data_IF_690827099842
#
_entry.id   IF_690827099842
#
_cell.length_a   1.000
_cell.length_b   1.000
_cell.length_c   1.000
_cell.angle_alpha   90.00
_cell.angle_beta   90.00
_cell.angle_gamma   90.00
#
_symmetry.space_group_name_H-M   'P 1'
#
loop_
_entity.id
_entity.type
_entity.pdbx_description
1 polymer ?
#
# COMPACT_ATOMS: atom_id res chain seq x y z
N UNK A 1 -11.56 7.80 5.70
CA UNK A 1 -11.04 7.02 6.37
C UNK A 1 -11.45 5.49 6.19
N UNK A 2 -12.69 5.44 6.43
CA UNK A 2 -13.63 3.84 6.17
C UNK A 2 -13.02 2.91 5.22
N UNK A 3 -13.10 3.76 3.95
CA UNK A 3 -12.92 2.83 2.45
C UNK A 3 -11.66 2.55 2.36
N UNK A 4 -10.30 3.55 2.61
CA UNK A 4 -9.10 3.14 2.55
C UNK A 4 -8.62 1.73 3.95
N UNK A 5 -9.19 2.12 4.82
CA UNK A 5 -9.18 1.20 5.73
C UNK A 5 -9.55 -0.07 5.77
N UNK A 6 -10.81 -0.25 5.50
CA UNK A 6 -11.21 -1.66 5.03
C UNK A 6 -10.26 -2.44 3.84
N UNK A 7 -10.61 -1.59 2.85
CA UNK A 7 -9.60 -2.02 2.18
C UNK A 7 -7.73 -2.45 2.08
N UNK A 8 -7.30 -1.32 2.87
CA UNK A 8 -6.04 -2.32 3.99
C UNK A 8 -5.95 -3.39 4.75
N UNK A 9 -7.33 -3.18 5.06
CA UNK A 9 -7.73 -4.01 6.23
C UNK A 9 -7.85 -5.63 5.84
N UNK A 10 -8.61 -5.48 4.56
CA UNK A 10 -9.51 -6.59 3.86
C UNK A 10 -7.57 -7.35 3.32
N UNK A 11 -7.16 -6.47 2.43
CA UNK A 11 -6.04 -7.16 2.17
C UNK A 11 -5.05 -8.03 3.19
N UNK A 12 -4.57 -7.41 4.46
CA UNK A 12 -4.14 -7.74 5.68
C UNK A 12 -4.47 -9.01 5.34
N UNK A 13 -5.80 -8.75 6.40
CA UNK A 13 -6.31 -10.35 6.50
C UNK A 13 -6.91 -10.92 5.33
N UNK A 14 -6.59 -11.15 3.80
CA UNK A 14 -6.46 -12.09 2.88
C UNK A 14 -4.87 -12.57 3.10
N UNK A 15 -4.09 -11.91 2.95
CA UNK A 15 -2.51 -12.91 3.48
C UNK A 15 -2.17 -13.29 4.89
N UNK A 16 -2.73 -12.86 6.17
CA UNK A 16 -2.97 -13.45 7.38
C UNK A 16 -3.45 -14.95 6.94
N UNK A 17 -4.65 -15.04 6.34
CA UNK A 17 -5.27 -16.13 6.38
C UNK A 17 -4.62 -17.51 5.52
N UNK A 18 -3.57 -16.47 4.60
CA UNK A 18 -3.17 -17.30 3.34
C UNK A 18 -1.74 -17.67 4.40
N UNK A 19 -1.26 -17.04 5.03
CA UNK A 19 -0.27 -17.76 5.93
C UNK A 19 -0.48 -18.53 6.99
N UNK A 20 -1.79 -18.92 7.53
CA UNK A 20 -2.06 -19.26 8.84
C UNK A 20 -2.69 -20.64 8.06
N UNK A 21 -2.96 -20.69 6.51
CA UNK A 21 -3.15 -21.98 6.20
C UNK A 21 -2.11 -23.53 6.09
N UNK A 22 -0.61 -22.36 5.68
CA UNK A 22 0.41 -23.15 5.71
C UNK A 22 1.80 -22.19 5.76
N UNK A 23 1.84 -21.98 7.30
CA UNK A 23 3.14 -20.85 7.45
C UNK A 23 4.78 -21.85 7.14
N UNK A 24 4.84 -22.58 7.05
CA UNK A 24 5.94 -23.39 6.45
C UNK A 24 5.84 -23.02 4.86
N UNK A 25 5.02 -23.04 3.69
CA UNK A 25 5.10 -22.66 2.75
C UNK A 25 4.75 -21.15 2.21
N UNK A 26 3.72 -20.63 3.36
CA UNK A 26 3.93 -19.31 3.20
C UNK A 26 4.30 -18.23 4.01
N UNK A 27 5.25 -18.55 4.32
CA UNK A 27 6.28 -17.69 5.27
C UNK A 27 6.53 -16.65 4.52
N UNK A 28 6.98 -16.49 3.32
CA UNK A 28 7.29 -14.93 2.50
C UNK A 28 6.32 -14.83 1.40
N UNK A 29 5.98 -13.57 1.07
CA UNK A 29 5.12 -12.91 0.76
C UNK A 29 5.39 -13.39 -1.44
N UNK A 30 7.01 -13.18 -1.52
CA UNK A 30 6.80 -14.04 -3.19
C UNK A 30 6.73 -15.29 -3.35
N UNK A 31 7.25 -15.97 -2.48
CA UNK A 31 6.51 -17.35 -2.43
C UNK A 31 5.16 -17.85 -2.81
N UNK A 32 4.15 -16.75 -2.13
CA UNK A 32 2.44 -16.95 -1.95
C UNK A 32 2.63 -16.19 -3.54
N UNK A 33 2.97 -15.26 -3.49
CA UNK A 33 2.68 -14.81 -5.43
C UNK A 33 2.82 -16.07 -6.43
N UNK A 34 4.34 -16.29 -6.42
CA UNK A 34 4.64 -17.34 -7.16
C UNK A 34 3.41 -18.67 -7.09
N UNK A 35 3.23 -19.11 -5.80
CA UNK A 35 2.42 -19.86 -5.57
C UNK A 35 1.06 -19.67 -6.88
N UNK A 36 0.36 -18.41 -6.83
CA UNK A 36 -0.67 -18.23 -7.62
C UNK A 36 -0.28 -18.03 -8.89
N UNK A 37 1.00 -17.45 -9.15
CA UNK A 37 1.34 -17.71 -10.55
C UNK A 37 1.27 -18.86 -11.48
N UNK A 38 1.71 -19.71 -10.78
CA UNK A 38 1.75 -21.12 -11.32
C UNK A 38 0.59 -21.99 -11.27
N UNK A 39 -0.20 -21.77 -10.48
CA UNK A 39 -1.55 -21.94 -10.14
C UNK A 39 -2.72 -20.75 -11.37
N UNK A 40 -2.26 -19.80 -12.01
CA UNK A 40 -3.04 -18.99 -12.69
C UNK A 40 -4.27 -18.41 -12.21
N UNK A 41 -4.10 -18.24 -10.38
CA UNK A 41 -5.37 -17.56 -9.94
C UNK A 41 -4.53 -15.79 -9.87
N UNK A 42 -3.18 -15.66 -10.01
CA UNK A 42 -2.91 -14.76 -9.50
C UNK A 42 -3.52 -13.18 -9.63
N UNK A 43 -4.38 -12.91 -10.93
CA UNK A 43 -5.21 -11.96 -11.41
C UNK A 43 -6.08 -12.52 -10.85
N UNK A 44 -7.20 -13.01 -9.95
CA UNK A 44 -8.03 -13.29 -9.60
C UNK A 44 -8.22 -11.90 -8.48
N UNK A 45 -9.56 -10.89 -8.02
CA UNK A 45 -9.55 -9.89 -7.33
C UNK A 45 -9.36 -10.32 -5.99
N UNK A 46 -9.81 -11.74 -5.65
CA UNK A 46 -9.72 -12.13 -4.21
C UNK A 46 -7.99 -12.83 -4.32
N UNK A 47 -7.51 -13.11 -4.85
CA UNK A 47 -5.89 -13.02 -4.93
C UNK A 47 -5.03 -12.23 -4.18
N UNK A 48 -4.29 -13.14 -3.38
CA UNK A 48 -2.97 -12.31 -2.67
C UNK A 48 -2.39 -11.69 -3.20
N UNK A 49 -1.87 -11.68 -4.39
CA UNK A 49 -1.01 -10.98 -5.25
C UNK A 49 -1.91 -9.90 -5.14
N UNK A 50 -3.20 -9.66 -6.48
CA UNK A 50 -3.63 -8.71 -5.89
C UNK A 50 -3.91 -8.02 -4.71
N UNK A 51 -3.67 -8.56 -3.76
CA UNK A 51 -4.03 -7.87 -2.51
C UNK A 51 -2.97 -7.35 -2.10
N UNK A 52 -1.68 -7.60 -2.60
CA UNK A 52 -0.63 -7.15 -2.00
C UNK A 52 -0.04 -5.85 -2.87
N UNK A 53 -0.57 -6.06 -4.27
CA UNK A 53 -0.46 -4.79 -5.35
C UNK A 53 -1.34 -3.50 -4.29
N UNK A 54 -2.68 -3.73 -4.12
CA UNK A 54 -3.10 -2.59 -3.53
C UNK A 54 -2.37 -2.41 -2.48
N UNK A 55 -2.24 -3.35 -1.59
CA UNK A 55 -1.56 -3.21 -0.58
C UNK A 55 -0.31 -2.03 -0.75
N UNK A 56 0.81 -2.62 -1.41
CA UNK A 56 1.74 -1.38 -1.97
C UNK A 56 1.43 -0.32 -2.50
N UNK A 57 0.20 -0.34 -3.20
CA UNK A 57 0.13 1.23 -3.74
C UNK A 57 -0.69 2.24 -2.77
N UNK A 58 -1.50 1.78 -1.60
CA UNK A 58 -1.81 1.94 -0.18
C UNK A 58 -0.35 2.99 0.69
N UNK A 59 0.56 1.78 0.50
CA UNK A 59 1.96 2.64 1.69
C UNK A 59 2.13 3.54 0.31
N UNK A 60 2.11 3.58 -0.96
CA UNK A 60 3.16 4.57 -1.73
C UNK A 60 2.02 5.90 -1.12
N UNK A 61 0.64 5.55 -1.41
CA UNK A 61 -0.27 6.63 -0.67
C UNK A 61 0.40 7.32 0.57
N UNK A 62 0.75 6.55 1.48
CA UNK A 62 0.82 7.09 3.14
C UNK A 62 2.61 7.67 3.15
N UNK A 63 3.61 7.01 2.15
CA UNK A 63 4.86 7.50 2.26
C UNK A 63 4.87 9.52 1.43
N UNK A 64 3.71 9.16 0.31
CA UNK A 64 3.35 10.37 -0.16
C UNK A 64 2.83 11.66 0.83
N UNK A 65 1.83 11.21 1.20
CA UNK A 65 1.38 11.72 2.62
C UNK A 65 2.29 12.50 3.81
N UNK A 66 3.33 11.40 4.01
CA UNK A 66 4.02 11.65 4.79
C UNK A 66 5.14 13.13 4.50
N UNK A 67 5.24 12.95 3.27
CA UNK A 67 6.37 13.95 2.62
C UNK A 67 5.69 15.01 2.51
N UNK A 68 4.73 15.12 2.04
CA UNK A 68 3.99 16.48 1.97
C UNK A 68 3.44 16.72 2.65
N UNK A 69 3.45 16.11 4.40
CA UNK A 69 3.30 16.61 5.42
C UNK A 69 4.93 17.86 6.24
N UNK A 70 5.75 17.04 5.54
CA UNK A 70 6.99 17.38 5.89
C UNK A 70 7.48 18.61 4.98
N UNK A 71 7.23 18.39 3.58
CA UNK A 71 8.00 19.75 2.64
C UNK A 71 7.06 20.74 3.16
N UNK A 72 5.31 20.40 3.37
CA UNK A 72 4.62 21.28 3.42
C UNK A 72 3.43 21.50 4.39
N UNK A 73 4.55 22.05 5.57
CA UNK A 73 4.44 22.40 6.58
C UNK A 73 3.00 23.00 7.05
N UNK A 74 2.87 23.90 6.25
CA UNK A 74 1.07 25.06 5.90
C UNK A 74 0.00 24.49 5.16
N UNK A 75 0.65 23.72 5.01
CA UNK A 75 -0.93 22.52 4.19
C UNK A 75 -1.80 21.75 5.16
N UNK A 76 -3.22 21.69 5.14
CA UNK A 76 -3.90 20.79 5.56
C UNK A 76 -3.80 19.87 5.62
N UNK A 77 -4.07 18.47 6.17
CA UNK A 77 -4.31 16.87 6.30
C UNK A 77 -4.81 16.69 4.74
N UNK A 78 -6.07 17.54 4.67
CA UNK A 78 -7.15 17.11 3.17
C UNK A 78 -6.20 17.76 1.96
N UNK A 79 -5.28 18.66 1.85
CA UNK A 79 -4.33 19.10 0.90
C UNK A 79 -3.17 18.15 0.95
N UNK A 80 -2.62 17.83 1.46
CA UNK A 80 -1.89 16.90 1.62
C UNK A 80 -1.96 15.69 1.07
N UNK A 81 -3.53 14.84 1.50
CA UNK A 81 -3.32 13.81 0.61
C UNK A 81 -4.62 13.62 -0.34
N UNK A 82 -5.25 15.24 -0.77
CA UNK A 82 -5.67 14.73 -2.11
C UNK A 82 -4.60 15.11 -2.70
N UNK A 83 -3.38 15.88 -3.08
CA UNK A 83 -2.23 15.74 -3.64
C UNK A 83 -1.67 14.13 -3.74
N UNK A 84 -1.54 13.80 -2.58
CA UNK A 84 -1.02 12.07 -2.59
C UNK A 84 -1.75 10.92 -3.85
N UNK A 85 -3.07 11.74 -3.45
CA UNK A 85 -3.50 10.66 -4.31
C UNK A 85 -3.64 11.25 -5.39
N UNK A 86 -3.50 11.91 -5.92
CA UNK A 86 -3.19 12.42 -7.60
C UNK A 86 -1.83 11.90 -7.82
N UNK A 87 -0.73 11.95 -7.18
CA UNK A 87 0.65 10.83 -7.69
C UNK A 87 0.70 9.68 -7.28
N UNK A 88 -0.35 9.02 -6.92
CA UNK A 88 -0.34 7.84 -6.82
C UNK A 88 -1.62 6.76 -6.82
N UNK A 89 -2.50 6.82 -6.08
CA UNK A 89 -3.90 5.94 -6.05
C UNK A 89 -4.91 6.27 -7.84
N UNK A 90 -4.55 7.70 -8.21
CA UNK A 90 -5.70 8.30 -8.87
C UNK A 90 -5.30 7.50 -10.26
N UNK A 91 -4.48 7.06 -10.55
CA UNK A 91 -4.59 6.00 -12.08
C UNK A 91 -4.79 5.08 -12.03
N UNK A 92 -5.41 4.48 -10.89
CA UNK A 92 -5.61 3.11 -10.64
C UNK A 92 -6.56 3.12 -10.29
N UNK A 93 -7.39 4.04 -9.56
CA UNK A 93 -8.70 4.17 -9.45
C UNK A 93 -9.70 4.81 -10.78
N UNK A 94 -10.86 4.39 -11.02
CA UNK A 94 -11.59 4.85 -11.81
C UNK A 94 -11.90 6.10 -11.42
N UNK A 95 -13.50 6.36 -12.23
CA UNK A 95 -13.85 7.93 -11.85
C UNK A 95 -14.18 7.96 -10.71
N UNK A 96 -14.61 7.00 -9.51
CA UNK A 96 -14.83 7.32 -8.51
C UNK A 96 -14.25 6.92 -7.11
N UNK A 97 -13.20 7.28 -7.03
CA UNK A 97 -12.51 7.69 -5.95
C UNK A 97 -12.35 8.75 -5.50
N UNK A 98 -12.95 9.38 -4.26
CA UNK A 98 -12.35 10.73 -3.61
C UNK A 98 -12.73 10.40 -2.27
N UNK A 99 -11.44 10.50 -1.81
CA UNK A 99 -11.92 10.76 0.16
C UNK A 99 -11.18 11.76 0.75
N UNK A 100 -11.55 12.23 1.43
CA UNK A 100 -11.76 13.72 1.95
C UNK A 100 -11.37 12.52 3.29
N UNK A 101 -9.71 13.20 3.71
CA UNK A 101 -9.19 12.47 4.81
C UNK A 101 -9.08 14.18 5.82
N UNK A 102 -9.87 13.64 6.98
CA UNK A 102 -9.30 14.64 8.24
C UNK A 102 -9.49 13.91 9.61
N UNK A 103 -7.90 13.42 9.62
CA UNK A 103 -7.45 12.82 10.88
C UNK A 103 -6.11 13.47 11.62
N UNK A 104 -6.80 13.59 12.56
CA UNK A 104 -5.57 14.63 13.55
C UNK A 104 -4.26 13.26 13.91
N UNK A 105 -3.01 13.30 13.03
CA UNK A 105 -1.55 12.76 13.84
C UNK A 105 -1.28 13.42 14.83
N UNK A 106 -1.55 12.74 16.46
CA UNK A 106 -0.68 13.08 17.69
C UNK A 106 0.31 12.47 17.68
N UNK A 107 1.46 12.91 17.85
CA UNK A 107 2.65 11.78 18.31
C UNK A 107 3.75 13.25 19.36
N UNK A 108 4.38 12.10 19.97
CA UNK A 108 5.32 13.24 20.84
C UNK A 108 6.98 12.83 20.18
N UNK A 109 7.41 13.74 20.41
CA UNK A 109 9.31 13.71 19.96
C UNK A 109 9.24 14.16 18.61
N UNK A 110 10.60 14.09 18.13
CA UNK A 110 10.74 14.73 16.56
C UNK A 110 10.08 14.22 15.55
N UNK A 111 8.85 14.23 15.56
CA UNK A 111 8.00 13.57 14.45
C UNK A 111 8.80 13.54 13.12
N UNK A 112 9.21 14.55 12.83
CA UNK A 112 9.32 14.75 11.34
C UNK A 112 10.72 14.23 10.91
N UNK A 113 11.72 14.07 11.72
CA UNK A 113 13.05 13.02 11.40
C UNK A 113 12.47 11.38 11.70
N UNK A 114 11.25 10.84 12.74
CA UNK A 114 10.77 9.88 12.57
C UNK A 114 10.05 9.34 11.33
N UNK A 115 9.01 10.50 10.89
CA UNK A 115 8.91 10.14 9.17
C UNK A 115 9.64 10.25 8.21
N UNK A 116 10.87 11.05 8.42
CA UNK A 116 11.64 10.82 7.42
C UNK A 116 12.75 9.72 7.42
N UNK A 117 12.47 9.30 8.83
CA UNK A 117 13.09 8.00 8.76
C UNK A 117 12.24 6.73 7.82
N UNK A 118 11.38 7.06 8.44
CA UNK A 118 10.38 5.57 8.06
C UNK A 118 10.52 5.83 6.31
N UNK A 119 9.84 6.96 5.92
CA UNK A 119 9.82 6.80 4.28
C UNK A 119 10.97 6.49 3.69
N UNK A 120 12.25 6.96 4.34
CA UNK A 120 13.94 6.57 3.50
C UNK A 120 14.24 5.09 3.66
N UNK A 121 13.73 4.73 4.51
CA UNK A 121 13.94 3.17 4.65
C UNK A 121 12.55 2.43 4.34
N UNK A 122 11.54 2.47 4.10
CA UNK A 122 10.24 1.99 3.49
C UNK A 122 10.40 1.70 2.27
N UNK A 123 10.07 3.25 1.50
CA UNK A 123 10.75 3.29 -0.02
C UNK A 123 10.94 2.26 -0.94
N UNK A 124 12.47 1.78 -0.32
CA UNK A 124 12.87 0.93 -1.56
C UNK A 124 12.04 -0.67 -1.42
N UNK A 125 11.50 -0.86 -0.43
CA UNK A 125 10.56 -2.27 -0.21
C UNK A 125 9.72 -2.02 -1.34
N UNK A 126 8.66 -1.08 -0.94
CA UNK A 126 7.50 -0.43 -2.08
C UNK A 126 8.50 -0.78 -3.86
N UNK A 127 9.52 -0.28 -3.90
CA UNK A 127 9.98 0.01 -5.02
C UNK A 127 10.36 -1.98 -5.77
N UNK A 128 10.65 -2.95 -4.68
CA UNK A 128 11.27 -3.81 -4.73
C UNK A 128 9.58 -4.47 -5.17
N UNK A 129 8.60 -4.70 -4.12
CA UNK A 129 7.45 -4.91 -4.54
C UNK A 129 6.83 -4.68 -5.64
N UNK A 130 6.93 -3.35 -6.55
CA UNK A 130 6.61 -3.30 -7.33
C UNK A 130 7.20 -3.72 -8.90
N UNK A 131 8.34 -3.76 -8.96
CA UNK A 131 9.18 -4.66 -9.58
C UNK A 131 8.89 -6.36 -9.75
N UNK A 132 8.96 -6.49 -8.57
CA UNK A 132 8.35 -7.81 -8.51
C UNK A 132 6.70 -8.45 -8.84
N UNK A 133 6.10 -7.44 -8.95
CA UNK A 133 4.81 -7.55 -9.10
C UNK A 133 4.06 -7.33 -10.27
N UNK A 134 5.10 -6.23 -11.35
CA UNK A 134 4.85 -6.07 -12.54
C UNK A 134 5.07 -7.55 -13.44
N UNK A 135 6.23 -8.32 -12.84
CA UNK A 135 6.35 -9.31 -13.40
C UNK A 135 5.44 -10.39 -13.97
N UNK A 136 4.31 -10.55 -13.08
CA UNK A 136 3.66 -11.46 -13.05
C UNK A 136 1.95 -11.18 -13.62
N UNK A 137 1.69 -9.82 -13.21
CA UNK A 137 0.69 -9.13 -13.43
C UNK A 137 0.32 -8.28 -14.31
N UNK A 138 1.68 -8.42 -15.46
CA UNK A 138 1.34 -7.62 -16.85
C UNK A 138 1.92 -8.50 -18.15
N UNK A 139 2.40 -9.67 -17.80
CA UNK A 139 2.75 -10.88 -18.36
C UNK A 139 1.79 -11.35 -19.13
N UNK A 140 0.43 -11.33 -19.19
CA UNK A 140 -0.43 -11.57 -20.16
C UNK A 140 -1.36 -11.22 -20.87
#
# INVERSE_FOLDING_TARGET
>A
MAIVKSDIGGNISRLESKYLSNPAKFNCLYSLVQVEVETKTAKASSSCTTGLLWLTRAMDFLVAVFRNLIEHADWSMSQACTDSYYKTLKKWHGWLASSTVTEEIHGGGDINADIEQFCTSFSPFLEENHKFLVKFLLAY
#
